data_IF_429674745319
#
_entry.id   IF_429674745319
#
_cell.length_a   1.000
_cell.length_b   1.000
_cell.length_c   1.000
_cell.angle_alpha   90.00
_cell.angle_beta   90.00
_cell.angle_gamma   90.00
#
_symmetry.space_group_name_H-M   'P 1'
#
loop_
_entity.id
_entity.type
_entity.pdbx_description
1 polymer ?
#
# COMPACT_ATOMS: atom_id res chain seq x y z
N UNK A 1 -4.34 -62.84 34.11
CA UNK A 1 -5.05 -61.49 33.11
C UNK A 1 -6.10 -60.74 34.15
N UNK A 2 -5.37 -59.41 34.40
CA UNK A 2 -5.77 -58.11 34.13
C UNK A 2 -4.73 -57.24 33.80
N UNK A 3 -4.73 -56.98 32.96
CA UNK A 3 -3.41 -56.14 32.18
C UNK A 3 -3.97 -56.00 30.48
N UNK A 4 -5.30 -55.58 30.62
CA UNK A 4 -5.55 -55.26 28.99
C UNK A 4 -6.58 -54.16 29.54
N UNK A 5 -7.08 -53.83 30.80
CA UNK A 5 -8.21 -52.33 30.92
C UNK A 5 -7.65 -51.18 31.28
N UNK A 6 -6.41 -50.69 31.08
CA UNK A 6 -5.88 -49.44 31.44
C UNK A 6 -5.36 -48.61 30.17
N UNK A 7 -5.71 -49.28 28.70
CA UNK A 7 -5.49 -48.46 27.57
C UNK A 7 -6.40 -47.39 26.92
N UNK A 8 -7.93 -47.73 27.26
CA UNK A 8 -9.13 -47.02 26.84
C UNK A 8 -9.30 -45.63 27.21
N UNK A 9 -8.59 -45.10 28.13
CA UNK A 9 -8.91 -43.81 28.74
C UNK A 9 -7.72 -42.51 28.39
N UNK A 10 -7.10 -43.18 27.96
CA UNK A 10 -5.75 -41.87 27.32
C UNK A 10 -5.79 -41.38 26.12
N UNK A 11 -6.77 -41.51 25.17
CA UNK A 11 -7.05 -40.76 24.06
C UNK A 11 -8.64 -39.49 23.59
N UNK A 12 -8.47 -39.40 24.87
CA UNK A 12 -9.40 -38.51 25.15
C UNK A 12 -8.92 -36.95 25.52
N UNK A 13 -7.75 -36.27 24.81
CA UNK A 13 -7.40 -34.64 25.12
C UNK A 13 -6.76 -34.60 24.34
N UNK A 14 -6.75 -34.15 23.16
CA UNK A 14 -6.31 -33.31 22.54
C UNK A 14 -6.77 -32.38 20.94
N UNK A 15 -8.05 -32.24 20.68
CA UNK A 15 -8.51 -31.56 19.92
C UNK A 15 -9.73 -30.38 20.63
N UNK A 16 -8.77 -29.56 21.27
CA UNK A 16 -9.34 -28.61 21.59
C UNK A 16 -8.83 -27.12 21.52
N UNK A 17 -7.72 -27.23 21.34
CA UNK A 17 -6.41 -25.95 20.77
C UNK A 17 -7.39 -24.91 20.37
N UNK A 18 -8.29 -24.44 21.07
CA UNK A 18 -8.79 -22.90 21.01
C UNK A 18 -7.32 -22.47 20.56
N UNK A 19 -7.17 -21.82 19.38
CA UNK A 19 -5.50 -21.36 19.27
C UNK A 19 -5.76 -19.83 19.97
N UNK A 20 -5.28 -20.20 21.36
CA UNK A 20 -4.62 -18.91 21.67
C UNK A 20 -3.99 -18.26 21.25
N UNK A 21 -3.92 -17.83 20.18
CA UNK A 21 -3.07 -17.01 19.12
C UNK A 21 -2.67 -15.52 20.31
N UNK A 22 -1.43 -15.55 20.83
CA UNK A 22 -1.69 -14.28 21.41
C UNK A 22 -1.50 -12.87 20.16
N UNK A 23 -2.29 -11.95 20.22
CA UNK A 23 -2.21 -10.76 19.32
C UNK A 23 -0.37 -10.42 18.88
N UNK A 24 -0.35 -10.56 17.37
CA UNK A 24 0.95 -10.22 17.27
C UNK A 24 1.69 -8.61 17.21
N UNK A 25 2.69 -8.46 17.61
CA UNK A 25 3.00 -7.39 18.11
C UNK A 25 3.36 -6.62 17.08
N UNK A 26 3.72 -5.76 17.32
CA UNK A 26 3.99 -4.76 16.22
C UNK A 26 5.75 -4.97 16.35
N UNK A 27 6.52 -5.23 14.68
CA UNK A 27 7.82 -5.62 15.12
C UNK A 27 8.43 -3.67 15.27
N UNK A 28 9.25 -3.39 15.93
CA UNK A 28 10.26 -2.30 16.07
C UNK A 28 10.85 -1.35 14.87
N UNK A 29 11.00 -2.06 13.39
CA UNK A 29 11.68 -1.26 12.81
C UNK A 29 10.73 -0.30 11.96
N UNK A 30 11.34 0.81 11.14
CA UNK A 30 11.26 1.80 10.96
C UNK A 30 9.82 1.84 9.48
N UNK A 31 10.17 0.79 8.89
CA UNK A 31 9.18 0.25 8.16
C UNK A 31 9.01 -1.23 8.48
N UNK A 32 7.70 -0.89 8.27
CA UNK A 32 7.48 -3.16 8.63
C UNK A 32 7.20 -3.69 7.35
N UNK A 33 7.79 -4.52 7.00
CA UNK A 33 7.22 -5.42 5.97
C UNK A 33 6.23 -6.90 6.05
N UNK A 34 5.09 -5.84 6.24
CA UNK A 34 3.67 -6.77 6.18
C UNK A 34 3.74 -8.22 6.25
N UNK A 35 3.93 -8.31 4.93
CA UNK A 35 4.17 -9.89 4.03
C UNK A 35 4.63 -11.04 5.01
N UNK A 36 6.10 -10.26 5.13
CA UNK A 36 7.28 -11.09 5.78
C UNK A 36 6.94 -10.96 7.23
N UNK A 37 6.50 -9.98 7.77
CA UNK A 37 5.96 -9.92 9.57
C UNK A 37 4.72 -11.19 9.53
N UNK A 38 3.79 -11.63 8.72
CA UNK A 38 2.62 -12.20 8.94
C UNK A 38 2.63 -13.19 8.09
N UNK A 39 3.89 -13.29 7.25
CA UNK A 39 4.05 -14.75 6.73
C UNK A 39 2.81 -15.02 5.67
N UNK A 40 2.35 -13.64 4.58
CA UNK A 40 1.21 -13.88 4.10
C UNK A 40 2.23 -14.18 2.97
N UNK A 41 1.40 -14.67 1.76
CA UNK A 41 1.38 -14.86 0.35
C UNK A 41 1.14 -13.93 -0.52
N UNK A 42 1.97 -13.77 -1.43
CA UNK A 42 1.53 -12.66 -2.32
C UNK A 42 0.02 -12.40 -2.98
N UNK A 43 -0.60 -13.56 -3.58
CA UNK A 43 -1.76 -13.34 -3.74
C UNK A 43 -2.53 -12.91 -2.38
N UNK A 44 -3.08 -13.21 -1.47
CA UNK A 44 -3.47 -13.23 -0.19
C UNK A 44 -3.31 -11.96 0.40
N UNK A 45 -1.86 -11.37 0.28
CA UNK A 45 -1.65 -10.02 0.23
C UNK A 45 -2.22 -8.93 -0.63
N UNK A 46 -2.29 -9.04 -1.92
CA UNK A 46 -2.76 -8.12 -2.86
C UNK A 46 -4.54 -8.38 -2.86
N UNK A 47 -5.18 -9.70 -2.59
CA UNK A 47 -6.60 -9.30 -1.89
C UNK A 47 -6.71 -8.90 -0.84
N UNK A 48 -6.27 -8.51 0.19
CA UNK A 48 -6.15 -7.75 1.39
C UNK A 48 -5.62 -6.32 1.14
N UNK A 49 -4.89 -5.98 0.13
CA UNK A 49 -4.51 -4.46 -0.30
C UNK A 49 -5.80 -3.90 -1.71
N UNK A 50 -6.64 -5.01 -2.10
CA UNK A 50 -7.40 -4.36 -2.80
C UNK A 50 -8.75 -3.82 -2.18
N UNK A 51 -8.76 -4.89 -1.04
CA UNK A 51 -10.35 -4.61 -0.25
C UNK A 51 -10.21 -3.37 0.70
N UNK A 52 -8.86 -3.28 1.36
CA UNK A 52 -8.73 -2.56 1.72
C UNK A 52 -8.52 -0.71 0.94
N UNK A 53 -7.53 -0.67 -0.37
CA UNK A 53 -8.04 0.07 -1.22
C UNK A 53 -9.89 0.77 -1.99
N UNK A 54 -10.26 -0.20 -2.05
CA UNK A 54 -11.81 -0.30 -1.76
C UNK A 54 -12.42 -0.01 -0.78
N UNK A 55 -12.16 0.07 0.31
CA UNK A 55 -13.21 0.42 1.75
C UNK A 55 -12.66 1.94 1.52
N UNK A 56 -11.36 1.96 1.33
CA UNK A 56 -10.25 4.06 1.59
C UNK A 56 -11.44 4.85 0.56
N UNK A 57 -11.40 4.08 -0.66
CA UNK A 57 -11.88 4.95 -1.73
C UNK A 57 -13.51 5.47 -1.20
N UNK A 58 -14.50 4.46 -0.55
CA UNK A 58 -15.75 4.87 -0.35
C UNK A 58 -16.01 5.63 1.08
N UNK A 59 -14.89 5.01 1.83
CA UNK A 59 -15.00 5.92 3.59
C UNK A 59 -13.69 6.91 3.48
N UNK A 60 -13.12 7.22 2.97
CA UNK A 60 -11.80 8.04 3.17
C UNK A 60 -11.92 9.24 2.48
N UNK A 61 -11.04 10.31 3.68
CA UNK A 61 -10.89 11.72 2.40
C UNK A 61 -10.06 11.22 1.79
N UNK A 62 -9.79 11.26 0.18
CA UNK A 62 -8.12 11.11 0.12
C UNK A 62 -7.98 12.23 -0.53
N UNK A 63 -8.38 13.46 -0.20
CA UNK A 63 -7.75 14.76 -0.49
C UNK A 63 -6.87 15.24 1.04
N UNK A 64 -6.88 14.25 2.25
CA UNK A 64 -6.14 14.23 3.61
C UNK A 64 -5.21 13.51 3.60
N UNK A 65 -4.15 13.10 4.20
CA UNK A 65 -3.35 12.74 4.79
C UNK A 65 -4.13 11.46 5.71
N UNK A 66 -3.55 10.34 6.02
CA UNK A 66 -3.70 9.19 6.46
C UNK A 66 -4.00 9.87 8.33
N UNK A 67 -2.66 10.61 8.82
CA UNK A 67 -2.75 11.34 10.23
C UNK A 67 -3.53 12.39 10.33
N UNK A 68 -4.65 13.01 9.00
CA UNK A 68 -5.89 13.25 9.60
C UNK A 68 -6.95 13.37 8.85
N UNK A 69 -7.23 11.92 8.97
CA UNK A 69 -8.12 11.41 8.76
C UNK A 69 -9.09 11.26 10.18
N UNK A 70 -10.40 11.51 10.10
CA UNK A 70 -11.31 11.25 11.25
C UNK A 70 -10.66 9.73 11.50
N UNK A 71 -10.91 9.65 13.05
CA UNK A 71 -10.32 8.27 13.74
C UNK A 71 -11.55 7.29 13.51
N UNK A 72 -12.52 7.69 13.18
CA UNK A 72 -14.04 6.78 13.29
C UNK A 72 -14.36 6.40 11.85
N UNK A 73 -13.62 6.84 10.82
CA UNK A 73 -13.68 6.82 9.89
C UNK A 73 -12.37 5.64 9.16
N UNK A 74 -11.16 5.42 9.94
CA UNK A 74 -10.42 4.78 10.60
C UNK A 74 -11.16 3.32 10.33
N UNK A 75 -11.43 3.38 11.73
CA UNK A 75 -11.65 2.56 12.69
C UNK A 75 -13.32 1.74 12.14
N UNK A 76 -14.06 2.24 11.22
CA UNK A 76 -14.97 1.98 9.99
C UNK A 76 -14.51 0.61 9.28
N UNK A 77 -13.72 1.51 9.02
CA UNK A 77 -12.48 0.56 7.55
C UNK A 77 -12.01 -0.46 7.93
N UNK A 78 -11.65 -0.57 9.31
CA UNK A 78 -10.86 -1.24 9.64
C UNK A 78 -12.03 -2.54 10.22
N UNK A 79 -13.21 -2.37 10.88
CA UNK A 79 -14.42 -3.04 11.06
C UNK A 79 -14.78 -3.54 9.67
N UNK A 80 -15.36 -3.02 9.18
CA UNK A 80 -15.47 -3.86 7.82
C UNK A 80 -14.55 -4.16 6.95
N UNK A 81 -12.95 -4.14 6.89
CA UNK A 81 -12.21 -4.85 6.75
C UNK A 81 -11.78 -6.33 7.32
N UNK A 82 -12.44 -6.18 8.53
CA UNK A 82 -12.47 -7.34 9.77
C UNK A 82 -13.30 -8.47 9.05
N UNK A 83 -14.49 -7.31 9.29
CA UNK A 83 -15.71 -8.68 9.09
C UNK A 83 -15.42 -9.58 7.59
N UNK A 84 -15.22 -9.30 6.94
CA UNK A 84 -14.88 -9.91 5.47
C UNK A 84 -13.56 -10.73 5.59
N UNK A 85 -12.34 -10.08 6.16
CA UNK A 85 -11.71 -10.99 6.29
C UNK A 85 -11.14 -12.21 7.45
N UNK A 86 -11.99 -12.84 7.75
CA UNK A 86 -12.22 -13.64 9.02
C UNK A 86 -10.97 -14.53 9.40
N UNK A 87 -10.40 -14.40 8.60
CA UNK A 87 -8.97 -15.09 8.46
C UNK A 87 -7.51 -14.52 9.00
N UNK A 88 -7.66 -12.73 8.56
CA UNK A 88 -6.70 -12.17 8.70
C UNK A 88 -6.33 -12.27 10.45
N UNK A 89 -5.12 -12.36 10.52
CA UNK A 89 -4.15 -13.01 11.78
C UNK A 89 -4.57 -11.29 12.68
N UNK A 90 -4.60 -12.00 14.08
CA UNK A 90 -5.31 -10.52 15.23
C UNK A 90 -3.57 -10.23 15.46
N UNK A 91 -3.54 -8.89 15.26
CA UNK A 91 -2.56 -8.00 16.01
C UNK A 91 -3.07 -7.12 16.65
N UNK A 92 -1.85 -6.67 17.52
CA UNK A 92 -1.77 -5.93 18.87
C UNK A 92 -2.56 -4.37 18.05
N UNK A 93 -3.67 -3.68 18.40
CA UNK A 93 -4.11 -2.56 18.04
C UNK A 93 -4.42 -2.40 16.66
N UNK A 94 -4.53 -3.06 15.60
CA UNK A 94 -4.80 -3.74 14.33
C UNK A 94 -3.56 -2.72 13.61
N UNK A 95 -2.24 -2.78 14.00
CA UNK A 95 -1.08 -2.02 13.25
C UNK A 95 -1.03 -2.30 11.76
N UNK A 96 -1.23 -3.53 11.46
CA UNK A 96 -1.38 -4.54 10.62
C UNK A 96 -2.07 -3.76 9.55
N UNK A 97 -3.63 -3.57 9.45
CA UNK A 97 -4.56 -2.73 9.22
C UNK A 97 -4.75 -1.32 8.59
N UNK A 98 -4.01 -1.03 10.19
CA UNK A 98 -3.97 0.29 10.17
C UNK A 98 -2.96 1.05 9.10
N UNK A 99 -1.50 -0.21 8.93
CA UNK A 99 -0.17 0.45 8.32
C UNK A 99 -0.88 0.35 6.57
N UNK A 100 -1.34 -0.42 6.06
CA UNK A 100 -1.97 -0.94 4.90
C UNK A 100 -2.92 0.55 4.49
N UNK A 101 -3.97 1.01 5.26
CA UNK A 101 -4.84 1.87 5.31
C UNK A 101 -4.03 3.17 4.81
N UNK A 102 -2.91 3.41 6.08
CA UNK A 102 -2.18 4.79 5.51
C UNK A 102 -1.62 4.82 4.32
N UNK A 103 -0.68 4.04 3.72
CA UNK A 103 -0.25 3.58 2.42
C UNK A 103 -1.51 3.26 1.34
N UNK A 104 -2.40 3.02 1.11
CA UNK A 104 -3.35 2.77 0.06
C UNK A 104 -3.72 4.42 0.60
N UNK A 105 -4.23 5.57 1.41
CA UNK A 105 -4.85 6.98 1.27
C UNK A 105 -3.93 7.39 0.60
N UNK A 106 -2.38 7.25 1.44
CA UNK A 106 -1.22 8.00 0.42
C UNK A 106 -0.70 8.30 -0.95
N UNK A 107 -1.14 6.11 -1.22
CA UNK A 107 -0.74 5.92 -2.48
C UNK A 107 -1.83 6.89 -3.29
N UNK A 108 -3.25 6.64 -3.15
CA UNK A 108 -4.45 7.32 -4.32
C UNK A 108 -3.91 8.80 -3.98
N UNK A 109 -3.96 9.33 -2.90
CA UNK A 109 -3.60 10.98 -3.14
C UNK A 109 -2.37 11.18 -3.70
N UNK A 110 -1.26 10.82 -3.24
CA UNK A 110 -0.10 10.97 -4.73
C UNK A 110 -0.34 10.95 -6.05
N UNK A 111 -1.39 9.84 -5.92
CA UNK A 111 -1.82 9.69 -7.40
C UNK A 111 -2.27 10.70 -8.31
N UNK A 112 -3.47 11.17 -7.00
CA UNK A 112 -4.06 12.16 -7.86
C UNK A 112 -3.22 13.39 -7.42
N UNK A 113 -2.79 14.00 -6.73
CA UNK A 113 -1.39 14.90 -7.40
C UNK A 113 -0.83 14.98 -8.47
N UNK A 114 -0.08 14.04 -8.61
CA UNK A 114 0.42 14.10 -10.08
C UNK A 114 -0.67 13.95 -11.35
N UNK A 115 -1.43 13.37 -11.42
CA UNK A 115 -2.39 13.41 -12.43
C UNK A 115 -2.98 14.73 -12.25
N UNK A 116 -3.25 15.53 -11.51
CA UNK A 116 -3.69 16.74 -11.26
C UNK A 116 -2.28 17.94 -11.93
N UNK A 117 -1.11 17.89 -11.82
CA UNK A 117 -0.20 18.68 -12.12
C UNK A 117 0.17 18.16 -13.69
N UNK A 118 -0.56 16.64 -14.49
CA UNK A 118 0.10 16.60 -15.66
C UNK A 118 -1.07 17.18 -16.47
N UNK A 119 -2.41 16.94 -16.33
CA UNK A 119 -3.23 17.14 -16.74
C UNK A 119 -3.41 19.13 -16.70
N UNK A 120 -2.54 19.70 -15.84
CA UNK A 120 -2.24 21.30 -15.97
C UNK A 120 -0.97 21.77 -17.16
N UNK A 121 -0.03 20.98 -17.33
CA UNK A 121 0.80 21.43 -18.24
C UNK A 121 0.88 21.00 -19.60
N UNK A 122 -0.63 20.01 -19.89
CA UNK A 122 -0.94 19.62 -21.05
C UNK A 122 -1.81 21.34 -21.70
N UNK A 123 -2.77 21.61 -20.35
CA UNK A 123 -3.56 22.63 -21.05
C UNK A 123 -2.86 23.96 -21.16
N UNK A 124 -1.19 24.24 -20.90
CA UNK A 124 -0.98 25.08 -21.19
C UNK A 124 -0.39 25.09 -22.41
N UNK A 125 -1.52 25.43 -23.26
CA UNK A 125 -0.77 25.51 -24.32
C UNK A 125 -0.33 27.12 -24.77
N UNK A 126 1.09 26.71 -25.32
CA UNK A 126 1.89 28.39 -25.44
C UNK A 126 1.25 29.33 -26.34
N UNK A 127 1.03 29.99 -25.97
CA UNK A 127 0.73 31.09 -26.56
C UNK A 127 2.29 31.74 -27.39
N UNK A 128 2.07 30.75 -28.46
CA UNK A 128 3.15 31.17 -29.97
C UNK A 128 2.56 32.62 -30.18
N UNK A 129 3.37 33.46 -29.21
CA UNK A 129 3.45 34.82 -30.02
C UNK A 129 4.15 34.90 -31.38
N UNK A 130 3.84 34.58 -32.45
CA UNK A 130 4.68 34.78 -33.51
C UNK A 130 5.40 36.81 -33.66
N UNK A 131 6.76 36.92 -34.22
CA UNK A 131 7.50 37.52 -34.81
C UNK A 131 7.58 38.85 -33.90
N UNK A 132 9.54 39.09 -33.47
CA UNK A 132 9.89 40.05 -33.93
C UNK A 132 11.39 39.72 -34.05
N UNK A 133 11.75 39.46 -35.13
CA UNK A 133 13.00 40.11 -36.06
C UNK A 133 14.32 40.05 -35.22
N UNK A 134 15.63 39.71 -35.39
CA UNK A 134 17.05 39.45 -34.98
C UNK A 134 17.68 40.89 -34.51
N UNK A 135 18.50 40.80 -33.96
CA UNK A 135 19.81 41.71 -33.73
C UNK A 135 20.80 40.12 -33.25
N UNK A 136 21.88 39.83 -33.51
CA UNK A 136 23.05 39.37 -33.36
C UNK A 136 23.86 39.66 -31.87
N UNK A 137 24.47 39.48 -30.92
CA UNK A 137 25.99 39.41 -30.98
C UNK A 137 26.39 38.45 -29.58
N UNK A 138 27.24 38.23 -30.05
CA UNK A 138 28.34 36.87 -29.78
C UNK A 138 28.86 37.10 -27.99
N UNK A 139 29.16 36.39 -26.98
CA UNK A 139 30.15 36.02 -26.01
C UNK A 139 30.35 35.21 -25.48
N UNK A 140 31.25 33.87 -26.12
CA UNK A 140 30.97 33.05 -25.25
C UNK A 140 32.18 33.14 -24.04
N UNK A 141 32.18 32.74 -23.18
CA UNK A 141 33.36 31.92 -21.70
C UNK A 141 32.52 30.58 -21.23
N UNK A 142 33.27 29.97 -21.36
CA UNK A 142 32.96 28.65 -20.69
C UNK A 142 33.31 28.33 -19.31
N UNK A 143 33.00 27.22 -18.38
CA UNK A 143 33.49 27.17 -17.17
C UNK A 143 32.93 25.94 -16.84
N UNK A 144 33.51 24.60 -16.56
CA UNK A 144 33.22 23.26 -17.01
C UNK A 144 33.08 22.65 -15.01
N UNK A 145 31.90 22.29 -14.52
CA UNK A 145 32.19 21.31 -13.46
C UNK A 145 31.39 20.15 -13.23
N UNK A 146 32.11 19.64 -13.55
CA UNK A 146 31.60 17.67 -13.28
C UNK A 146 31.55 17.76 -11.52
N UNK A 147 30.95 16.64 -11.01
CA UNK A 147 31.03 15.75 -10.16
C UNK A 147 29.71 15.49 -9.75
N UNK A 148 29.35 14.07 -9.77
CA UNK A 148 28.73 13.37 -9.00
C UNK A 148 27.51 12.59 -9.56
N UNK A 149 28.21 11.36 -9.79
CA UNK A 149 27.70 10.34 -10.38
C UNK A 149 26.89 9.79 -9.21
N UNK A 150 25.37 9.11 -9.46
CA UNK A 150 24.98 8.35 -8.24
C UNK A 150 24.45 6.95 -9.34
N UNK A 151 25.04 5.82 -9.24
CA UNK A 151 24.33 4.80 -9.64
C UNK A 151 22.99 4.55 -9.24
N UNK A 152 22.49 4.02 -10.13
CA UNK A 152 21.38 2.44 -9.88
C UNK A 152 20.08 2.59 -8.25
N UNK A 153 19.09 2.87 -9.06
CA UNK A 153 18.19 1.71 -8.70
C UNK A 153 16.94 1.88 -9.46
N UNK A 154 16.88 0.88 -10.24
CA UNK A 154 15.47 1.09 -11.36
C UNK A 154 14.43 0.55 -10.65
N UNK A 155 13.55 1.65 -10.04
CA UNK A 155 12.04 1.51 -9.90
C UNK A 155 11.59 1.25 -11.17
N UNK A 156 11.29 -0.16 -11.78
CA UNK A 156 10.29 -0.53 -12.55
C UNK A 156 8.85 0.09 -12.25
N UNK A 157 8.45 1.17 -13.14
CA UNK A 157 7.26 1.53 -13.15
C UNK A 157 6.00 0.41 -13.46
N UNK A 158 5.47 0.16 -12.18
CA UNK A 158 4.34 -0.60 -12.22
C UNK A 158 3.30 -0.06 -12.80
N UNK A 159 3.21 0.68 -14.21
CA UNK A 159 2.14 1.27 -14.23
C UNK A 159 2.18 1.09 -16.10
N UNK A 160 1.97 -0.10 -16.74
CA UNK A 160 1.51 -0.48 -17.97
C UNK A 160 0.38 -1.78 -18.09
N UNK A 161 0.59 -2.54 -16.98
CA UNK A 161 0.10 -4.05 -17.24
C UNK A 161 -1.44 -4.37 -16.81
N UNK A 162 -2.05 -3.70 -16.18
CA UNK A 162 -3.18 -3.70 -15.28
C UNK A 162 -4.51 -2.87 -16.45
N UNK A 163 -4.29 -2.28 -17.50
CA UNK A 163 -5.37 -1.77 -18.03
C UNK A 163 -5.82 -2.24 -19.15
N UNK A 164 -5.51 -3.69 -19.67
CA UNK A 164 -5.81 -4.42 -20.54
C UNK A 164 -7.14 -5.79 -20.41
N UNK A 165 -7.48 -5.67 -19.03
CA UNK A 165 -8.40 -7.03 -18.68
C UNK A 165 -9.61 -6.73 -19.11
N UNK A 166 -10.27 -5.61 -19.22
CA UNK A 166 -12.01 -5.40 -19.14
C UNK A 166 -12.31 -4.95 -20.30
N UNK A 167 -11.94 -5.72 -21.50
CA UNK A 167 -12.45 -5.33 -22.70
C UNK A 167 -12.77 -6.64 -23.99
N UNK A 168 -13.09 -7.60 -23.07
CA UNK A 168 -13.59 -9.01 -23.81
C UNK A 168 -14.37 -9.84 -23.04
N UNK A 169 -16.04 -9.42 -22.60
CA UNK A 169 -17.24 -10.12 -23.31
C UNK A 169 -18.10 -9.33 -23.20
#
# INVERSE_FOLDING_TARGET
MKQIQNEMDSLQEQEDSSNNLTPIPKPSENYVNIPKTLKLSKTTLNDYQNHIRDLVKLHADLKKEYKNQNPKTIDLVISKFKKRNMTFLDTINDWAIKIMIKRSINNIRNYNRRKEHDNKKVNKVSKKSKNKESADDNSNTNINQNNGSFDEINETPLDAAYLFINNLV
#
